data_IF_077427372775
#
_entry.id   IF_077427372775
#
_cell.length_a   1.000
_cell.length_b   1.000
_cell.length_c   1.000
_cell.angle_alpha   90.00
_cell.angle_beta   90.00
_cell.angle_gamma   90.00
#
_symmetry.space_group_name_H-M   'P 1'
#
loop_
_entity.id
_entity.type
_entity.pdbx_description
1 polymer ?
#
# COMPACT_ATOMS: atom_id res chain seq x y z
N UNK A 1 4.09 19.04 -16.47
CA UNK A 1 2.85 18.79 -16.05
C UNK A 1 3.76 17.21 -15.73
N UNK A 2 3.58 16.77 -14.82
CA UNK A 2 4.31 15.14 -14.37
C UNK A 2 3.45 14.24 -14.14
N UNK A 3 2.77 12.59 -15.07
CA UNK A 3 2.06 12.41 -15.03
C UNK A 3 2.14 11.74 -13.15
N UNK A 4 0.70 11.73 -12.77
CA UNK A 4 0.42 11.29 -11.19
C UNK A 4 1.20 9.65 -11.34
N UNK A 5 1.84 9.50 -10.75
CA UNK A 5 2.78 8.00 -10.51
C UNK A 5 1.77 7.30 -10.12
N UNK A 6 1.68 5.90 -10.97
CA UNK A 6 0.34 4.81 -10.84
C UNK A 6 0.38 3.95 -9.64
N UNK A 7 -0.41 3.69 -8.91
CA UNK A 7 -0.29 2.70 -7.91
C UNK A 7 0.51 1.97 -8.03
N UNK A 8 1.40 1.35 -7.33
CA UNK A 8 2.49 0.16 -7.43
C UNK A 8 1.81 -1.02 -7.61
N UNK A 9 2.30 -2.06 -8.52
CA UNK A 9 1.40 -3.66 -8.45
C UNK A 9 2.17 -4.47 -8.50
N UNK A 10 1.98 -5.97 -8.34
CA UNK A 10 2.82 -6.60 -7.79
C UNK A 10 3.08 -6.71 -5.91
N UNK A 11 4.36 -6.80 -5.96
CA UNK A 11 5.02 -7.59 -4.34
C UNK A 11 5.02 -6.27 -3.74
N UNK A 12 4.35 -6.20 -2.71
CA UNK A 12 4.70 -4.97 -1.92
C UNK A 12 5.91 -4.56 -0.91
N UNK A 13 6.85 -5.99 -0.42
CA UNK A 13 8.07 -5.81 0.10
C UNK A 13 8.73 -5.38 -1.18
N UNK A 14 8.68 -5.23 -2.72
CA UNK A 14 9.21 -4.81 -3.38
C UNK A 14 9.01 -3.07 -3.40
N UNK A 15 8.18 -2.29 -3.06
CA UNK A 15 7.82 -1.33 -3.17
C UNK A 15 8.63 -0.06 -1.85
N UNK A 16 8.88 0.76 -2.47
CA UNK A 16 9.61 2.23 -1.25
C UNK A 16 7.76 2.21 -0.20
N UNK A 17 8.60 3.12 1.09
CA UNK A 17 7.46 3.73 2.07
C UNK A 17 6.46 4.39 1.79
N UNK A 18 7.17 5.60 0.74
CA UNK A 18 6.29 6.21 0.18
C UNK A 18 5.07 5.31 -0.46
N UNK A 19 5.70 4.40 -1.49
CA UNK A 19 4.50 3.81 -2.55
C UNK A 19 3.68 2.78 -1.62
N UNK A 20 4.32 2.51 -0.44
CA UNK A 20 3.09 1.55 0.72
C UNK A 20 2.16 2.36 1.13
N UNK A 21 2.62 3.79 1.94
CA UNK A 21 1.91 4.13 2.36
C UNK A 21 0.88 4.78 1.47
N UNK A 22 1.19 5.55 -0.07
CA UNK A 22 0.25 5.73 -0.60
C UNK A 22 -0.76 4.99 -0.93
N UNK A 23 -0.34 3.80 -1.23
CA UNK A 23 -0.81 2.67 -1.59
C UNK A 23 -2.27 2.75 -0.98
N UNK A 24 -2.25 2.60 0.84
CA UNK A 24 -2.96 2.50 1.56
C UNK A 24 -3.74 3.70 2.01
N UNK A 25 -3.51 4.68 1.53
CA UNK A 25 -4.08 5.78 1.94
C UNK A 25 -5.09 6.26 0.27
N UNK A 26 -4.62 5.58 -0.75
CA UNK A 26 -5.68 5.34 -2.01
C UNK A 26 -6.38 4.08 -2.18
N UNK A 27 -6.23 3.33 -1.26
CA UNK A 27 -6.66 2.04 -1.88
C UNK A 27 -7.96 1.75 -0.75
N UNK A 28 -7.37 1.85 0.58
CA UNK A 28 -7.65 1.52 2.04
C UNK A 28 -8.48 2.59 2.64
N UNK A 29 -8.33 4.00 2.33
CA UNK A 29 -8.34 5.09 2.93
C UNK A 29 -7.77 5.01 4.70
N UNK A 30 -6.94 4.81 4.26
CA UNK A 30 -5.91 4.35 5.70
C UNK A 30 -4.99 5.11 5.64
N UNK A 31 -5.16 6.46 6.35
CA UNK A 31 -3.70 7.41 6.56
C UNK A 31 -2.56 6.57 7.77
N UNK A 32 -1.86 5.90 7.11
CA UNK A 32 -0.70 5.05 8.25
C UNK A 32 -0.08 6.47 9.17
N UNK A 33 0.66 5.87 10.89
CA UNK A 33 0.89 6.67 11.07
C UNK A 33 2.15 7.10 10.76
N UNK A 34 3.34 7.88 10.84
CA UNK A 34 4.47 8.32 10.44
C UNK A 34 5.83 6.88 11.23
N UNK A 35 4.46 6.91 12.69
CA UNK A 35 5.57 5.76 13.43
C UNK A 35 5.49 4.12 13.09
N UNK A 36 4.85 3.65 11.69
CA UNK A 36 4.56 2.57 11.24
C UNK A 36 6.43 2.10 10.71
N UNK A 37 6.83 0.93 11.38
CA UNK A 37 7.74 0.18 10.43
C UNK A 37 7.49 0.49 8.82
N UNK A 38 8.09 -0.32 8.15
CA UNK A 38 8.61 -0.71 7.02
C UNK A 38 7.28 -1.99 6.69
N UNK A 39 7.98 -3.09 7.56
CA UNK A 39 7.03 -4.23 8.05
C UNK A 39 5.67 -4.54 8.14
N UNK A 40 5.14 -3.23 9.24
CA UNK A 40 4.13 -3.26 9.37
C UNK A 40 3.12 -2.70 8.16
N UNK A 41 3.60 -1.80 7.10
CA UNK A 41 3.19 -1.20 6.49
C UNK A 41 2.99 -2.10 5.26
N UNK A 42 3.96 -3.15 5.24
CA UNK A 42 4.04 -4.07 4.04
C UNK A 42 2.92 -4.87 4.31
N UNK A 43 2.99 -5.59 5.94
CA UNK A 43 2.10 -6.38 6.42
C UNK A 43 0.56 -5.81 5.84
N UNK A 44 0.29 -4.50 6.51
CA UNK A 44 -1.20 -4.05 5.93
C UNK A 44 -1.55 -4.36 4.52
N UNK A 45 -0.45 -3.40 3.65
CA UNK A 45 -0.85 -3.94 2.41
C UNK A 45 -0.92 -5.62 1.89
N UNK A 46 0.24 -6.16 2.05
CA UNK A 46 -0.50 -7.65 1.57
C UNK A 46 -1.81 -7.87 2.19
N UNK A 47 -2.18 -7.91 3.96
CA UNK A 47 -3.43 -8.21 3.87
C UNK A 47 -4.88 -7.69 3.47
N UNK A 48 -5.00 -6.66 2.91
CA UNK A 48 -5.57 -5.43 2.50
C UNK A 48 -5.77 -6.45 0.65
N UNK A 49 -4.41 -6.36 0.01
CA UNK A 49 -4.80 -7.01 -1.24
C UNK A 49 -4.89 -8.38 -1.18
N UNK A 50 -4.98 -9.08 -0.40
CA UNK A 50 -5.40 -10.59 -0.10
C UNK A 50 -7.03 -10.82 0.33
N UNK A 51 -7.38 -9.65 1.18
CA UNK A 51 -8.72 -9.80 1.59
C UNK A 51 -9.73 -8.81 0.34
N UNK A 52 -8.97 -8.33 -0.02
CA UNK A 52 -9.51 -7.59 -1.40
C UNK A 52 -10.01 -8.48 -2.93
N UNK A 53 -8.97 -9.96 -3.04
CA UNK A 53 -8.98 -10.59 -3.88
C UNK A 53 -10.27 -11.82 -3.58
N UNK A 54 -11.42 -11.70 -2.35
CA UNK A 54 -12.30 -12.56 -2.17
C UNK A 54 -13.85 -12.40 -2.28
N UNK A 55 -13.87 -10.91 -2.86
CA UNK A 55 -15.16 -10.55 -3.17
C UNK A 55 -15.45 -11.10 -4.68
N UNK A 56 -15.75 -12.70 -4.89
CA UNK A 56 -15.95 -12.76 -6.00
C UNK A 56 -17.63 -13.19 -5.75
#
# INVERSE_FOLDING_TARGET
MFPAEKDPTGDPETWTDHELRRWLKNRDNYEPSSKLSRDELVTKVKAKMSVGSQLK
#
